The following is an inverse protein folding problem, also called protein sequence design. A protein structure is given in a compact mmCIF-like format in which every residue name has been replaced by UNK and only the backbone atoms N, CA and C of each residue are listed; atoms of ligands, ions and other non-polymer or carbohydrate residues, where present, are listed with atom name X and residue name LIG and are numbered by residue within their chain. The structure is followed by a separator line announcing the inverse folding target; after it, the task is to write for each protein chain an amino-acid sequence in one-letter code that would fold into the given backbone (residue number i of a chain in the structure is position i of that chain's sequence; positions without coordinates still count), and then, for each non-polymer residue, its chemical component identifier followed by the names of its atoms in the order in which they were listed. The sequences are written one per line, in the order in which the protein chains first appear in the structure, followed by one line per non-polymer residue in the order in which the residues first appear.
data_IF_340297484422
#
_entry.id   IF_340297484422
#
_cell.length_a   1.000
_cell.length_b   1.000
_cell.length_c   1.000
_cell.angle_alpha   90.00
_cell.angle_beta   90.00
_cell.angle_gamma   90.00
#
_symmetry.space_group_name_H-M   'P 1'
#
loop_
_entity.id
_entity.type
_entity.pdbx_description
1 polymer ?
#
# COMPACT_ATOMS: atom_id res chain seq x y z
N UNK A 1 3.28 23.89 4.73
CA UNK A 1 2.37 23.14 3.70
C UNK A 1 1.41 24.43 2.79
N UNK A 2 2.01 23.55 1.58
CA UNK A 2 1.50 24.37 0.78
C UNK A 2 -0.35 23.69 -0.44
N UNK A 3 -0.75 24.23 -0.51
CA UNK A 3 -2.42 23.84 -0.80
C UNK A 3 -2.13 24.11 -2.33
N UNK A 4 -2.61 23.31 -3.33
CA UNK A 4 -3.11 23.51 -5.00
C UNK A 4 -3.83 23.11 -5.30
N UNK A 5 -4.11 22.92 -6.88
CA UNK A 5 -5.06 22.25 -7.14
C UNK A 5 -4.17 21.34 -8.35
N UNK A 6 -4.76 19.91 -8.32
CA UNK A 6 -4.05 18.96 -9.11
C UNK A 6 -5.41 18.26 -10.13
N UNK A 7 -5.71 19.09 -11.59
CA UNK A 7 -6.89 18.82 -12.36
C UNK A 7 -8.19 18.52 -11.18
N UNK A 8 -8.30 19.49 -11.09
CA UNK A 8 -10.05 19.07 -10.29
C UNK A 8 -10.28 18.70 -8.60
N UNK A 9 -8.99 18.10 -8.06
CA UNK A 9 -8.48 17.65 -6.84
C UNK A 9 -7.48 18.79 -6.06
N UNK A 10 -7.87 18.50 -4.56
CA UNK A 10 -7.15 19.19 -4.66
C UNK A 10 -5.73 18.27 -4.14
N UNK A 11 -4.25 19.47 -3.53
CA UNK A 11 -3.70 18.58 -3.63
C UNK A 11 -2.88 19.55 -2.32
N UNK A 12 -1.84 18.59 -1.75
CA UNK A 12 -0.88 19.28 -0.89
C UNK A 12 0.15 18.72 -0.74
N UNK A 13 1.38 19.97 -0.49
CA UNK A 13 2.89 19.60 -1.05
C UNK A 13 2.94 20.06 0.82
N UNK A 14 4.06 19.52 1.59
CA UNK A 14 4.65 19.76 2.19
C UNK A 14 6.03 19.25 2.48
N UNK A 15 6.99 18.91 3.74
CA UNK A 15 8.09 18.88 3.90
C UNK A 15 9.20 19.16 5.07
N UNK A 16 10.15 18.74 5.54
CA UNK A 16 10.79 18.93 6.30
C UNK A 16 12.85 18.61 5.79
N UNK A 17 13.73 19.13 6.18
CA UNK A 17 14.67 19.13 5.59
C UNK A 17 15.04 18.71 4.34
N UNK A 18 15.76 18.40 3.42
CA UNK A 18 15.37 18.00 2.24
C UNK A 18 14.43 16.84 1.51
N UNK A 19 13.54 16.21 2.53
CA UNK A 19 12.67 15.59 2.27
C UNK A 19 11.20 16.24 1.52
N UNK A 20 10.37 16.08 0.79
CA UNK A 20 9.59 16.88 0.22
C UNK A 20 8.11 15.55 -0.16
N UNK A 21 6.72 15.87 -0.16
CA UNK A 21 6.37 15.25 -0.24
C UNK A 21 4.59 15.70 -0.99
N UNK A 22 3.63 15.25 -1.96
CA UNK A 22 2.79 16.23 -2.64
C UNK A 22 2.10 14.95 -2.08
N UNK A 23 0.56 15.05 -1.98
CA UNK A 23 -0.71 14.06 -1.53
C UNK A 23 -2.07 14.95 -2.45
N UNK A 24 -2.11 13.90 -3.20
CA UNK A 24 -3.74 14.47 -3.60
C UNK A 24 -5.19 14.15 -2.56
N UNK A 25 -6.43 14.84 -3.19
CA UNK A 25 -7.55 14.06 -2.31
C UNK A 25 -8.32 13.12 -3.22
N UNK A 26 -7.61 12.98 -4.55
CA UNK A 26 -8.00 11.60 -5.49
C UNK A 26 -6.64 10.56 -4.69
N UNK A 27 -7.47 9.44 -4.41
CA UNK A 27 -6.99 8.12 -3.94
C UNK A 27 -6.25 8.17 -2.59
N UNK A 28 -6.33 9.41 -2.10
CA UNK A 28 -5.00 9.84 -0.94
C UNK A 28 -3.45 9.88 -1.61
N UNK A 29 -3.47 10.00 -3.14
CA UNK A 29 -2.26 9.03 -3.83
C UNK A 29 -1.19 9.87 -3.78
N UNK A 30 0.21 9.64 -2.94
CA UNK A 30 0.95 10.49 -3.19
C UNK A 30 1.66 10.58 -4.73
N UNK A 31 1.33 11.90 -5.14
CA UNK A 31 1.97 12.66 -6.37
C UNK A 31 3.22 12.93 -6.73
N UNK A 32 4.41 12.69 -5.44
CA UNK A 32 5.75 13.33 -5.96
C UNK A 32 5.87 13.00 -4.25
N UNK A 33 7.39 12.41 -4.48
CA UNK A 33 8.29 12.33 -2.57
C UNK A 33 9.70 12.87 -3.41
N UNK A 34 9.94 13.58 -3.06
CA UNK A 34 10.95 13.86 -3.00
C UNK A 34 12.09 14.13 -2.14
N UNK A 35 13.09 13.16 -2.21
CA UNK A 35 14.24 13.59 -1.48
C UNK A 35 15.93 13.88 -2.11
N UNK A 36 16.44 15.33 -1.51
CA UNK A 36 17.84 15.49 -2.23
C UNK A 36 17.66 16.53 -3.86
N UNK A 37 16.39 16.57 -4.23
CA UNK A 37 16.96 16.75 -5.90
C UNK A 37 16.36 15.27 -6.47
N UNK A 38 15.93 14.22 -5.98
CA UNK A 38 16.01 12.85 -6.65
C UNK A 38 14.03 12.42 -6.21
N UNK A 39 13.17 12.51 -7.81
CA UNK A 39 11.87 12.02 -7.20
C UNK A 39 12.24 9.94 -6.77
N UNK A 40 11.56 10.20 -5.71
CA UNK A 40 11.61 8.37 -5.43
C UNK A 40 10.50 7.45 -5.87
N UNK A 41 9.11 7.95 -6.47
CA UNK A 41 8.36 7.99 -6.33
C UNK A 41 7.24 7.92 -8.26
N UNK A 42 6.69 6.55 -8.35
CA UNK A 42 5.90 7.12 -9.76
C UNK A 42 5.23 7.63 -9.65
N UNK A 43 5.01 8.30 -10.44
CA UNK A 43 3.68 9.44 -10.68
C UNK A 43 2.88 9.31 -12.36
N UNK A 44 1.50 9.61 -12.34
CA UNK A 44 1.33 10.10 -13.57
C UNK A 44 0.99 11.56 -13.52
N UNK A 45 1.31 12.53 -14.54
CA UNK A 45 1.14 13.82 -14.83
C UNK A 45 0.32 14.35 -14.61
N UNK A 46 -0.88 13.81 -14.16
CA UNK A 46 -1.98 14.59 -14.49
C UNK A 46 -3.23 13.38 -13.61
N UNK A 47 -4.41 13.83 -13.20
CA UNK A 47 -5.70 12.97 -12.55
C UNK A 47 -6.63 12.15 -13.20
N UNK A 48 -6.06 12.07 -14.87
CA UNK A 48 -6.80 11.11 -15.71
C UNK A 48 -5.79 9.65 -15.58
N UNK A 49 -4.81 9.70 -15.61
CA UNK A 49 -3.98 8.63 -15.27
C UNK A 49 -4.12 8.30 -13.75
N UNK A 50 -4.66 8.32 -12.90
CA UNK A 50 -4.88 7.90 -11.54
C UNK A 50 -6.44 7.35 -11.89
N UNK A 51 -7.44 8.10 -12.58
CA UNK A 51 -8.68 7.86 -12.42
C UNK A 51 -8.66 6.71 -13.64
N UNK A 52 -8.40 6.47 -14.59
CA UNK A 52 -8.11 5.08 -15.67
C UNK A 52 -7.04 4.05 -15.50
N UNK A 53 -6.26 4.73 -14.61
CA UNK A 53 -5.02 3.93 -14.66
C UNK A 53 -5.09 2.59 -13.90
N UNK A 54 -4.59 1.52 -13.68
CA UNK A 54 -4.98 0.28 -13.32
C UNK A 54 -3.56 0.06 -12.44
N UNK A 55 -2.64 0.91 -12.62
CA UNK A 55 -1.44 0.70 -11.48
C UNK A 55 -1.81 1.15 -9.46
N UNK A 56 -2.82 1.39 -9.64
CA UNK A 56 -3.40 1.46 -8.40
C UNK A 56 -2.11 3.01 -7.52
N UNK A 57 -1.68 3.58 -9.14
CA UNK A 57 -0.50 4.20 -8.53
C UNK A 57 0.15 5.16 -7.23
N UNK A 58 0.27 4.42 -6.19
CA UNK A 58 0.86 5.45 -5.47
C UNK A 58 0.11 6.14 -4.61
N UNK A 59 -1.68 5.22 -4.89
CA UNK A 59 -2.60 5.68 -4.11
C UNK A 59 -3.32 4.78 -2.58
N UNK A 60 -4.04 4.95 -1.79
CA UNK A 60 -4.47 4.05 -0.66
C UNK A 60 -5.28 3.32 -1.53
N UNK A 61 -5.13 1.77 -0.94
CA UNK A 61 -6.09 0.81 -1.62
C UNK A 61 -7.14 -0.09 -0.83
N UNK A 62 -8.26 0.28 -0.76
CA UNK A 62 -8.93 -0.50 0.72
C UNK A 62 -10.53 -0.50 -0.14
N UNK A 63 -11.61 -1.23 0.77
CA UNK A 63 -11.89 -1.77 2.10
C UNK A 63 -10.13 -2.42 1.96
N UNK A 64 -10.08 -3.88 1.13
CA UNK A 64 -8.95 -4.63 1.58
C UNK A 64 -8.04 -4.58 0.46
N UNK A 65 -6.79 -4.66 1.05
CA UNK A 65 -5.74 -4.49 0.50
C UNK A 65 -5.39 -5.73 -0.89
N UNK A 66 -4.74 -5.80 -1.71
CA UNK A 66 -4.62 -7.32 -2.21
C UNK A 66 -6.08 -8.02 -2.30
N UNK A 67 -5.73 -9.77 -2.67
CA UNK A 67 -7.21 -10.35 -2.82
C UNK A 67 -7.74 -10.68 -1.84
N UNK A 68 -8.87 -10.90 -2.41
CA UNK A 68 -9.98 -11.73 -1.63
C UNK A 68 -10.36 -13.01 -2.84
N UNK A 69 -10.10 -13.95 -2.73
CA UNK A 69 -10.54 -15.37 -3.19
C UNK A 69 -12.23 -15.80 -3.51
N UNK A 70 -12.31 -15.87 -5.04
CA UNK A 70 -13.36 -15.96 -5.14
C UNK A 70 -14.60 -14.84 -5.15
N UNK A 71 -14.06 -13.46 -4.82
CA UNK A 71 -14.68 -12.29 -3.99
C UNK A 71 -15.62 -12.60 -3.22
N UNK A 72 -15.63 -13.46 -2.32
CA UNK A 72 -16.04 -13.62 -1.33
C UNK A 72 -15.60 -13.92 -0.14
N UNK A 73 -16.56 -14.11 1.26
CA UNK A 73 -15.62 -13.78 2.55
C UNK A 73 -16.67 -14.23 3.42
N UNK A 74 -16.82 -14.90 4.75
CA UNK A 74 -17.83 -15.17 5.58
C UNK A 74 -17.33 -14.47 7.20
N UNK A 75 -18.45 -13.87 7.85
CA UNK A 75 -18.32 -12.78 8.55
C UNK A 75 -19.04 -13.20 9.34
N UNK A 76 -19.27 -13.63 11.27
CA UNK A 76 -20.33 -13.73 12.14
C UNK A 76 -21.62 -14.75 11.14
N UNK A 77 -20.91 -15.61 10.73
CA UNK A 77 -21.94 -16.88 9.91
C UNK A 77 -22.44 -16.42 8.78
N UNK A 78 -22.26 -15.49 8.53
CA UNK A 78 -23.61 -14.97 7.09
C UNK A 78 -21.98 -14.84 5.67
N UNK A 79 -22.06 -15.56 4.77
CA UNK A 79 -21.58 -15.28 2.90
C UNK A 79 -21.80 -13.64 2.64
N UNK A 80 -20.58 -12.91 2.38
CA UNK A 80 -20.48 -11.48 1.77
C UNK A 80 -20.10 -11.59 0.57
N UNK A 81 -20.77 -11.78 -0.56
CA UNK A 81 -20.43 -11.74 -1.72
C UNK A 81 -20.08 -10.07 -2.63
N UNK A 82 -18.90 -10.29 -3.01
CA UNK A 82 -18.50 -9.02 -3.56
C UNK A 82 -18.36 -8.84 -5.21
N UNK A 83 -18.16 -7.43 -5.48
CA UNK A 83 -18.02 -7.80 -6.88
C UNK A 83 -16.37 -7.76 -7.30
N UNK A 84 -16.23 -9.15 -8.34
CA UNK A 84 -14.97 -9.24 -8.71
C UNK A 84 -14.46 -8.55 -9.82
N UNK A 85 -13.42 -8.11 -9.34
CA UNK A 85 -12.45 -6.76 -10.76
C UNK A 85 -11.37 -7.65 -10.91
N UNK A 86 -10.74 -8.90 -10.15
CA UNK A 86 -9.75 -9.35 -11.27
C UNK A 86 -9.77 -11.25 -11.44
N UNK A 87 -10.69 -11.23 -12.52
CA UNK A 87 -11.29 -13.22 -13.16
C UNK A 87 -12.18 -12.69 -11.91
N UNK A 88 -12.03 -14.02 -10.93
CA UNK A 88 -13.26 -14.42 -10.28
C UNK A 88 -12.90 -13.95 -8.60
N UNK A 89 -11.57 -13.24 -8.20
CA UNK A 89 -11.38 -12.35 -7.05
C UNK A 89 -11.62 -11.14 -7.16
N UNK A 90 -11.67 -10.59 -6.02
CA UNK A 90 -11.81 -9.14 -6.06
C UNK A 90 -10.37 -8.68 -5.26
N UNK A 91 -9.95 -7.93 -5.90
CA UNK A 91 -8.47 -7.09 -5.99
C UNK A 91 -8.70 -5.81 -5.45
N UNK A 92 -7.53 -4.74 -4.43
CA UNK A 92 -7.82 -3.88 -3.62
C UNK A 92 -8.91 -2.92 -3.22
N UNK A 93 -10.02 -3.77 -2.73
CA UNK A 93 -10.99 -3.61 -2.71
C UNK A 93 -12.38 -3.48 -3.70
N UNK A 94 -11.60 -3.79 -4.93
CA UNK A 94 -13.02 -3.87 -5.90
C UNK A 94 -13.15 -2.79 -6.79
N UNK A 95 -14.17 -2.40 -7.83
CA UNK A 95 -14.10 -2.11 -8.92
C UNK A 95 -14.32 -0.61 -8.69
N UNK A 96 -14.88 0.01 -7.56
CA UNK A 96 -14.98 1.61 -7.07
C UNK A 96 -14.12 1.67 -5.52
N UNK A 97 -12.60 1.02 -5.93
CA UNK A 97 -11.90 0.99 -4.78
C UNK A 97 -11.11 2.84 -4.47
N UNK A 98 -10.52 2.81 -2.98
CA UNK A 98 -10.31 4.14 -2.27
C UNK A 98 -9.69 5.15 -3.43
N UNK A 99 -8.58 3.93 -4.45
CA UNK A 99 -7.95 4.75 -5.44
C UNK A 99 -8.46 5.66 -6.71
N UNK A 100 -9.71 5.20 -6.68
CA UNK A 100 -10.39 6.14 -7.51
C UNK A 100 -11.55 7.48 -6.83
N UNK A 101 -11.39 7.62 -5.37
CA UNK A 101 -11.72 7.96 -4.57
C UNK A 101 -11.61 9.32 -4.26
N UNK A 102 -12.48 10.55 -4.35
CA UNK A 102 -12.16 12.25 -3.53
C UNK A 102 -12.19 11.90 -1.62
N UNK A 103 -10.75 11.74 -1.48
CA UNK A 103 -10.99 11.70 0.03
C UNK A 103 -11.16 13.71 0.90
N UNK A 104 -11.78 13.57 1.50
CA UNK A 104 -11.55 14.71 2.60
C UNK A 104 -10.37 15.09 3.04
N UNK A 105 -9.62 16.19 3.20
CA UNK A 105 -8.63 16.33 3.94
C UNK A 105 -8.59 17.80 4.83
N UNK A 106 -8.08 17.10 5.81
CA UNK A 106 -7.64 18.05 7.13
C UNK A 106 -6.29 18.10 7.21
N UNK A 107 -6.01 19.93 7.13
CA UNK A 107 -4.22 20.17 7.67
C UNK A 107 -4.55 19.94 9.37
N UNK A 108 -3.53 19.19 9.56
CA UNK A 108 -2.86 19.49 11.02
C UNK A 108 -2.03 20.14 11.60
N UNK A 109 -1.14 20.34 10.42
CA UNK A 109 0.22 21.11 10.65
C UNK A 109 0.53 21.58 9.53
N UNK A 110 1.78 22.25 9.82
CA UNK A 110 2.92 22.10 8.28
C UNK A 110 3.32 21.27 8.08
N UNK A 111 3.30 20.00 8.37
CA UNK A 111 4.09 18.87 7.83
C UNK A 111 3.19 17.12 7.99
N UNK A 112 1.77 17.61 8.75
CA UNK A 112 0.92 16.71 8.78
C UNK A 112 -0.33 16.95 7.82
N UNK A 113 -1.09 15.88 7.23
CA UNK A 113 -1.99 15.78 6.76
C UNK A 113 -2.78 14.81 6.56
N UNK A 114 -4.32 15.22 7.15
CA UNK A 114 -5.64 13.68 7.44
C UNK A 114 -6.46 13.54 6.08
N UNK A 115 -6.24 12.29 5.63
CA UNK A 115 -7.41 12.41 4.74
C UNK A 115 -8.19 10.96 5.16
N UNK A 116 -9.54 11.78 5.03
CA UNK A 116 -10.66 10.79 5.50
C UNK A 116 -11.85 10.32 4.45
N UNK A 117 -12.37 9.13 4.09
CA UNK A 117 -13.30 8.67 3.30
C UNK A 117 -14.78 7.73 4.14
N UNK A 118 -15.16 8.52 3.98
CA UNK A 118 -16.40 7.38 4.05
C UNK A 118 -17.25 6.32 3.24
N UNK A 119 -16.86 5.43 3.45
CA UNK A 119 -17.26 3.96 3.06
C UNK A 119 -18.53 3.49 3.74
N UNK A 120 -19.85 3.67 3.07
CA UNK A 120 -20.83 3.19 3.51
C UNK A 120 -21.47 1.46 3.42
N UNK A 121 -22.44 1.17 4.29
CA UNK A 121 -22.31 -0.22 4.13
C UNK A 121 -23.34 -0.40 2.69
N UNK A 122 -22.24 -2.10 2.32
CA UNK A 122 -22.73 -2.49 1.18
C UNK A 122 -21.53 -1.69 0.01
N UNK A 123 -20.74 -0.88 0.45
CA UNK A 123 -19.99 -0.46 -0.49
C UNK A 123 -19.34 -1.35 -0.59
N UNK A 124 -18.73 -2.30 -2.21
CA UNK A 124 -18.09 -2.95 -2.61
C UNK A 124 -18.70 -4.48 -2.36
N UNK A 125 -19.41 -4.31 -1.81
CA UNK A 125 -19.99 -5.75 -1.02
C UNK A 125 -19.83 -5.87 0.53
N UNK A 126 -19.08 -4.79 0.96
CA UNK A 126 -18.40 -5.20 2.67
C UNK A 126 -19.39 -4.50 3.64
N UNK A 127 -20.08 -5.51 4.13
CA UNK A 127 -20.62 -4.85 5.59
C UNK A 127 -20.33 -3.89 6.57
N UNK A 128 -21.20 -2.67 6.77
CA UNK A 128 -20.80 -1.46 7.83
C UNK A 128 -20.53 -0.28 6.92
N UNK A 129 -20.79 0.62 8.08
CA UNK A 129 -20.40 1.82 7.41
C UNK A 129 -19.09 1.60 7.85
N UNK A 130 -18.03 2.44 7.39
CA UNK A 130 -16.63 2.65 7.88
C UNK A 130 -16.34 4.06 7.82
N UNK A 131 -15.09 4.65 8.46
CA UNK A 131 -14.93 5.74 8.22
C UNK A 131 -13.10 5.84 8.05
N UNK A 132 -12.99 5.13 7.21
CA UNK A 132 -11.05 5.24 6.69
C UNK A 132 -10.48 6.59 7.10
N UNK A 133 -9.42 6.48 7.11
CA UNK A 133 -8.15 7.83 7.48
C UNK A 133 -6.91 7.05 6.86
N UNK A 134 -6.07 8.03 6.37
CA UNK A 134 -4.77 8.36 6.62
C UNK A 134 -4.39 9.09 6.85
N UNK A 135 -3.15 9.60 7.87
CA UNK A 135 -2.49 11.06 7.88
C UNK A 135 -1.15 10.75 7.33
N UNK A 136 -0.85 11.43 7.12
CA UNK A 136 0.63 11.81 6.01
C UNK A 136 1.44 12.81 7.14
N UNK A 137 2.54 12.45 7.98
CA UNK A 137 3.59 13.43 8.13
C UNK A 137 4.70 13.15 7.89
N UNK A 138 5.54 13.98 7.90
CA UNK A 138 7.31 14.48 7.35
C UNK A 138 8.07 14.67 8.71
N UNK A 139 8.78 14.25 9.17
CA UNK A 139 9.42 14.05 10.57
C UNK A 139 11.27 14.17 9.77
N UNK A 140 12.00 14.92 9.96
CA UNK A 140 12.83 14.40 9.09
C UNK A 140 12.86 14.46 7.81
N UNK A 141 14.31 12.86 7.41
CA UNK A 141 13.54 12.58 6.31
C UNK A 141 12.99 11.17 6.43
N UNK A 142 12.03 11.30 6.92
CA UNK A 142 11.07 10.28 7.22
C UNK A 142 9.48 10.95 6.76
N UNK A 143 8.55 10.15 6.07
CA UNK A 143 7.43 9.92 5.62
C UNK A 143 7.21 9.03 6.20
N UNK A 144 5.58 9.27 7.08
CA UNK A 144 5.27 7.98 7.40
C UNK A 144 3.60 8.42 7.66
N UNK A 145 2.92 7.02 7.48
CA UNK A 145 1.63 7.19 7.03
C UNK A 145 0.89 6.36 8.12
N UNK A 146 0.11 7.03 9.23
CA UNK A 146 -1.08 5.95 9.69
C UNK A 146 -2.60 6.32 9.36
N UNK A 147 -2.49 4.67 9.69
CA UNK A 147 -4.20 4.33 8.93
C UNK A 147 -4.77 4.51 9.62
N UNK A 148 -6.03 4.87 9.92
CA UNK A 148 -7.40 4.58 11.11
C UNK A 148 -8.14 3.87 10.21
N UNK A 149 -9.40 3.73 10.91
CA UNK A 149 -10.94 3.08 10.71
C UNK A 149 -11.68 2.90 12.00
N UNK A 150 -13.21 3.42 11.53
CA UNK A 150 -14.03 3.05 12.48
C UNK A 150 -15.10 2.77 12.08
N UNK A 151 -15.96 1.95 12.47
CA UNK A 151 -17.12 1.27 11.57
C UNK A 151 -18.22 0.74 13.01
N UNK A 152 -19.61 0.74 12.26
CA UNK A 152 -20.51 0.77 12.83
C UNK A 152 -21.20 -0.44 13.27
N UNK A 153 -20.89 -1.31 12.22
CA UNK A 153 -20.81 -2.93 12.02
C UNK A 153 -19.71 -3.46 11.81
N UNK A 154 -19.67 -4.91 12.54
CA UNK A 154 -18.58 -5.79 12.22
C UNK A 154 -18.62 -5.91 10.82
N UNK A 155 -16.92 -5.65 10.31
CA UNK A 155 -16.51 -5.61 9.05
C UNK A 155 -15.35 -6.24 8.87
N UNK A 156 -14.68 -6.53 7.30
CA UNK A 156 -12.85 -6.47 7.34
C UNK A 156 -12.81 -5.10 6.92
N UNK A 157 -11.15 -4.76 7.48
CA UNK A 157 -10.58 -3.59 7.08
C UNK A 157 -9.46 -4.31 7.00
N UNK A 158 -8.40 -3.84 5.96
CA UNK A 158 -6.99 -3.93 5.91
C UNK A 158 -6.66 -3.09 4.35
N UNK A 159 -6.61 -2.17 4.91
CA UNK A 159 -5.37 -1.04 3.86
C UNK A 159 -4.40 -1.04 3.81
N UNK A 160 -3.66 -0.29 2.77
CA UNK A 160 -2.47 -0.39 2.57
C UNK A 160 -2.43 1.14 1.64
N UNK A 161 -0.96 1.20 1.25
CA UNK A 161 -0.43 2.52 0.43
C UNK A 161 0.27 1.71 -1.13
N UNK A 162 -0.24 1.84 -2.23
CA UNK A 162 0.64 1.26 -3.09
C UNK A 162 1.43 1.85 -3.79
N UNK A 163 2.51 2.25 -2.77
CA UNK A 163 3.61 2.95 -3.55
C UNK A 163 4.81 2.59 -4.07
N UNK A 164 4.77 2.86 -5.70
CA UNK A 164 6.30 2.61 -6.39
C UNK A 164 6.97 3.35 -6.22
N UNK A 165 8.06 2.74 -5.90
CA UNK A 165 9.50 3.47 -4.94
C UNK A 165 10.32 3.21 -6.08
N UNK A 166 11.22 3.93 -6.80
CA UNK A 166 12.41 4.03 -7.61
C UNK A 166 13.76 5.38 -6.85
N UNK A 167 14.39 4.65 -6.57
CA UNK A 167 15.69 5.67 -5.85
C UNK A 167 16.52 5.91 -6.90
N UNK A 168 17.01 5.60 -8.29
CA UNK A 168 17.73 5.70 -9.20
C UNK A 168 17.36 5.92 -10.33
N UNK A 169 15.83 6.24 -10.79
CA UNK A 169 15.20 6.27 -11.72
C UNK A 169 15.53 5.15 -12.58
N UNK A 170 16.14 4.05 -12.84
CA UNK A 170 16.13 3.16 -13.71
C UNK A 170 15.36 1.50 -13.40
N UNK A 171 16.05 0.66 -13.88
CA UNK A 171 15.49 -0.56 -13.90
C UNK A 171 14.97 -1.07 -12.31
N UNK A 172 14.21 -1.61 -11.51
CA UNK A 172 14.50 -1.97 -9.96
C UNK A 172 14.76 -3.19 -9.88
N UNK A 173 15.05 -4.11 -10.75
CA UNK A 173 15.57 -5.19 -10.34
C UNK A 173 17.35 -5.00 -10.29
N UNK A 174 17.79 -4.07 -10.03
CA UNK A 174 19.05 -3.69 -9.82
C UNK A 174 19.40 -2.76 -8.49
N UNK A 175 17.91 -2.68 -8.12
CA UNK A 175 17.83 -2.22 -6.83
C UNK A 175 18.19 -3.53 -5.81
N UNK A 176 19.08 -3.54 -4.87
CA UNK A 176 19.41 -4.02 -3.65
C UNK A 176 18.33 -3.78 -2.20
N UNK A 177 18.12 -4.87 -1.97
CA UNK A 177 16.43 -5.19 -1.23
C UNK A 177 17.25 -6.02 0.16
N UNK A 178 16.74 -6.10 1.18
CA UNK A 178 16.71 -6.88 2.16
C UNK A 178 15.60 -6.55 2.94
N UNK A 179 14.81 -7.83 3.64
CA UNK A 179 13.24 -7.92 4.29
C UNK A 179 13.69 -8.79 5.33
N UNK A 180 13.43 -7.89 6.35
CA UNK A 180 13.15 -8.86 7.40
C UNK A 180 12.23 -10.24 7.79
N UNK A 181 11.95 -10.82 7.33
CA UNK A 181 11.02 -12.28 6.86
C UNK A 181 11.03 -13.06 7.72
N UNK A 182 10.30 -13.84 8.59
CA UNK A 182 10.52 -15.30 8.82
C UNK A 182 10.08 -16.04 7.42
N UNK A 183 9.39 -15.67 6.69
CA UNK A 183 9.06 -16.53 5.44
C UNK A 183 7.94 -15.88 4.21
N UNK A 184 7.53 -16.16 3.67
CA UNK A 184 7.00 -15.91 2.90
C UNK A 184 5.71 -16.68 2.09
N UNK A 185 4.40 -16.19 1.97
CA UNK A 185 2.86 -16.64 1.36
C UNK A 185 3.10 -17.62 -0.02
N UNK A 186 2.80 -19.01 0.48
CA UNK A 186 2.82 -19.47 -1.56
C UNK A 186 1.00 -19.34 -1.41
N UNK A 187 1.20 -18.93 -2.74
CA UNK A 187 -0.09 -18.33 -3.05
C UNK A 187 -0.25 -20.07 -4.78
N UNK A 188 -1.51 -19.86 -5.25
CA UNK A 188 -2.21 -20.92 -6.44
C UNK A 188 -1.48 -20.17 -7.29
N UNK A 189 -2.01 -20.63 -8.48
CA UNK A 189 -2.00 -20.02 -9.83
C UNK A 189 -2.77 -18.42 -10.16
N UNK A 190 -3.62 -18.19 -9.17
CA UNK A 190 -4.51 -16.80 -9.10
C UNK A 190 -4.01 -16.13 -8.29
N UNK A 191 -2.93 -16.07 -7.47
CA UNK A 191 -2.08 -15.52 -6.84
C UNK A 191 -2.94 -15.03 -5.48
N UNK A 192 -3.92 -16.61 -5.19
CA UNK A 192 -4.71 -16.44 -3.68
C UNK A 192 -3.72 -17.04 -3.22
N UNK A 193 -3.65 -16.66 -1.73
CA UNK A 193 -2.45 -17.34 -0.33
C UNK A 193 -2.85 -19.11 -0.28
N UNK A 194 -2.42 -19.88 -0.39
CA UNK A 194 -2.43 -21.47 -0.23
C UNK A 194 -3.13 -21.61 1.44
N UNK A 195 -2.04 -20.82 2.37
CA UNK A 195 -2.43 -20.78 3.86
C UNK A 195 -1.08 -21.28 4.51
N UNK A 196 -0.39 -21.71 3.70
CA UNK A 196 1.02 -21.72 3.67
C UNK A 196 2.48 -20.66 3.91
N UNK A 197 3.21 -20.66 5.41
CA UNK A 197 4.11 -20.06 5.05
C UNK A 197 5.33 -20.96 4.63
N UNK A 198 5.90 -20.47 3.56
CA UNK A 198 6.86 -21.00 3.02
C UNK A 198 8.46 -20.42 3.46
N UNK A 199 9.71 -21.45 3.97
CA UNK A 199 10.93 -20.36 4.49
C UNK A 199 11.49 -19.58 3.51
N UNK A 200 11.84 -18.41 3.93
CA UNK A 200 13.04 -17.88 3.30
C UNK A 200 14.10 -18.13 2.37
N UNK A 201 14.14 -18.50 1.82
CA UNK A 201 15.76 -19.66 1.49
C UNK A 201 15.76 -19.38 -0.27
N UNK A 202 16.69 -19.56 -0.80
CA UNK A 202 17.08 -19.27 -2.23
C UNK A 202 16.82 -17.88 -2.66
N UNK A 203 15.87 -17.75 -3.74
CA UNK A 203 15.41 -16.78 -4.56
C UNK A 203 14.65 -15.82 -3.47
N UNK A 204 14.09 -16.36 -2.31
CA UNK A 204 13.59 -15.61 -1.36
C UNK A 204 14.05 -15.38 -0.32
N UNK A 205 15.87 -15.75 0.05
CA UNK A 205 16.21 -15.27 1.10
C UNK A 205 16.90 -13.58 1.00
N UNK A 206 15.94 -12.68 1.33
CA UNK A 206 16.83 -11.62 1.49
C UNK A 206 16.92 -11.20 2.71
N UNK A 207 17.39 -12.00 3.45
CA UNK A 207 17.95 -11.68 5.28
C UNK A 207 19.38 -10.83 5.07
N UNK A 208 19.71 -10.54 4.16
CA UNK A 208 20.99 -9.93 3.80
C UNK A 208 20.61 -8.89 2.42
N UNK A 209 20.94 -7.81 2.37
CA UNK A 209 21.29 -6.78 1.53
C UNK A 209 21.62 -7.68 0.31
N UNK A 210 20.94 -7.71 -0.93
CA UNK A 210 21.33 -8.51 -2.62
C UNK A 210 20.26 -7.34 -3.25
N UNK A 211 20.80 -7.84 -4.81
CA UNK A 211 19.77 -7.42 -5.59
C UNK A 211 18.66 -8.02 -5.98
N UNK A 212 17.52 -7.50 -6.53
CA UNK A 212 16.17 -8.05 -6.50
C UNK A 212 16.45 -8.96 -8.00
N UNK A 213 17.05 -8.69 -8.93
CA UNK A 213 17.16 -9.73 -9.92
C UNK A 213 16.16 -9.96 -11.08
N UNK A 214 14.92 -10.59 -10.18
CA UNK A 214 13.64 -11.32 -11.05
C UNK A 214 12.55 -10.61 -10.88
N UNK A 215 11.64 -11.07 -11.29
CA UNK A 215 9.99 -10.58 -10.97
C UNK A 215 9.37 -10.70 -9.78
N UNK A 216 9.13 -10.45 -8.77
CA UNK A 216 8.34 -10.90 -7.63
C UNK A 216 6.60 -10.02 -7.61
N UNK A 217 5.99 -11.11 -7.03
CA UNK A 217 4.44 -10.16 -6.81
C UNK A 217 4.42 -11.26 -5.51
N UNK A 218 4.79 -10.81 -4.52
CA UNK A 218 4.68 -12.33 -2.97
C UNK A 218 4.89 -11.46 -1.74
N UNK A 219 3.99 -11.65 -0.93
CA UNK A 219 3.73 -11.33 0.32
C UNK A 219 4.75 -12.13 1.40
N UNK A 220 5.41 -10.69 1.84
CA UNK A 220 6.33 -11.71 2.90
C UNK A 220 6.23 -11.61 4.60
N UNK A 221 6.19 -12.89 4.82
CA UNK A 221 5.61 -12.37 6.65
C UNK A 221 6.96 -12.06 6.98
N UNK A 222 6.69 -10.67 8.05
CA UNK A 222 7.56 -10.36 8.78
C UNK A 222 7.78 -10.75 10.33
N UNK A 223 9.08 -10.25 10.44
CA UNK A 223 9.32 -10.65 11.82
C UNK A 223 10.00 -9.89 12.66
N UNK A 224 9.33 -8.55 12.77
CA UNK A 224 9.66 -7.46 13.50
C UNK A 224 8.90 -5.71 12.67
N UNK A 225 9.32 -5.20 13.18
CA UNK A 225 9.08 -3.89 12.65
C UNK A 225 9.77 -3.04 12.16
N UNK A 226 11.13 -3.28 11.85
CA UNK A 226 11.94 -3.20 10.77
C UNK A 226 11.43 -3.95 9.32
N UNK A 227 10.90 -3.46 8.79
CA UNK A 227 10.22 -4.40 7.36
C UNK A 227 11.24 -4.72 6.43
N UNK A 228 12.14 -3.69 5.99
CA UNK A 228 12.67 -3.89 4.49
C UNK A 228 13.65 -2.34 4.77
N UNK A 229 14.63 -2.96 3.68
CA UNK A 229 15.66 -1.66 3.39
C UNK A 229 16.31 -2.04 2.23
N UNK A 230 15.82 -1.09 1.01
CA UNK A 230 15.85 -0.85 0.17
C UNK A 230 17.47 0.36 -0.60
N UNK A 231 18.40 0.17 -1.21
CA UNK A 231 19.53 0.81 -1.48
C UNK A 231 19.16 0.62 -3.36
N UNK A 232 19.13 1.76 -4.10
CA UNK A 232 20.06 2.37 -5.26
C UNK A 232 20.62 3.65 -5.44
N UNK A 233 21.41 3.95 -6.81
CA UNK A 233 21.70 5.28 -6.52
C UNK A 233 22.49 6.15 -4.98
N UNK A 234 22.73 5.80 -4.57
CA UNK A 234 23.51 5.96 -3.40
C UNK A 234 22.65 6.72 -2.49
N UNK A 235 21.27 5.82 -2.75
CA UNK A 235 20.18 6.30 -1.71
C UNK A 235 19.83 4.73 -1.02
N UNK A 236 19.55 5.08 0.34
CA UNK A 236 18.77 4.02 1.34
C UNK A 236 17.54 4.17 1.52
N UNK A 237 16.40 3.96 1.36
CA UNK A 237 15.45 3.50 2.69
C UNK A 237 14.66 2.43 3.61
N UNK A 238 14.60 2.96 4.19
CA UNK A 238 14.34 1.58 5.55
C UNK A 238 13.04 1.87 5.74
N UNK A 239 12.32 0.64 5.93
CA UNK A 239 10.61 0.89 5.96
C UNK A 239 10.12 0.37 7.42
N UNK A 240 9.41 0.96 8.16
CA UNK A 240 9.24 0.41 9.20
C UNK A 240 7.65 0.08 9.70
N UNK A 241 7.24 -0.56 10.23
CA UNK A 241 5.66 -0.78 10.02
C UNK A 241 4.92 -1.98 11.08
N UNK A 242 4.00 -1.67 12.05
CA UNK A 242 3.48 -2.53 12.55
C UNK A 242 2.25 -3.43 12.00
N UNK A 243 2.33 -3.76 10.50
CA UNK A 243 1.56 -4.63 10.01
C UNK A 243 2.19 -5.88 10.09
N UNK A 244 1.58 -6.92 9.82
CA UNK A 244 2.38 -8.19 10.04
C UNK A 244 3.12 -8.78 8.46
N UNK A 245 3.06 -8.07 7.26
CA UNK A 245 3.38 -8.58 6.11
C UNK A 245 3.96 -7.08 4.95
N UNK A 246 4.85 -7.83 4.30
CA UNK A 246 5.45 -6.87 3.26
C UNK A 246 4.74 -7.44 1.83
N UNK A 247 4.03 -6.71 1.33
CA UNK A 247 3.50 -7.01 -0.21
C UNK A 247 5.00 -6.64 -0.78
N UNK A 248 5.34 -7.26 -2.19
CA UNK A 248 6.77 -6.85 -3.02
C UNK A 248 6.13 -7.22 -4.47
N UNK A 249 6.03 -5.96 -5.24
CA UNK A 249 6.01 -6.26 -6.41
C UNK A 249 6.74 -5.27 -7.12
N UNK A 250 7.50 -6.32 -8.40
CA UNK A 250 8.47 -5.51 -9.67
C UNK A 250 7.74 -4.82 -10.20
N UNK A 251 6.68 -4.06 -10.02
CA UNK A 251 5.99 -4.06 -11.52
C UNK A 251 5.77 -4.60 -12.75
N UNK A 252 6.35 -6.03 -12.42
CA UNK A 252 6.21 -6.59 -14.26
C UNK A 252 5.39 -6.70 -15.15
N UNK A 253 4.00 -5.93 -14.24
CA UNK A 253 2.90 -5.91 -15.27
C UNK A 253 2.45 -4.47 -15.79
N UNK A 254 3.58 -3.12 -15.19
CA UNK A 254 3.25 -2.06 -15.44
C UNK A 254 3.30 -1.39 -17.03
N UNK A 255 2.33 -0.77 -17.13
CA UNK A 255 2.33 -0.52 -19.05
C UNK A 255 2.71 0.76 -19.35
N UNK A 256 2.66 1.39 -19.78
CA UNK A 256 2.68 3.03 -20.14
C UNK A 256 1.97 3.99 -19.32
N UNK A 257 2.56 5.39 -18.86
CA UNK A 257 3.99 5.65 -19.12
C UNK A 257 5.11 4.72 -18.69
N UNK A 258 5.24 4.30 -17.88
CA UNK A 258 6.74 4.32 -17.33
C UNK A 258 7.18 2.97 -17.66
N UNK A 259 6.46 1.42 -18.14
CA UNK A 259 6.73 0.06 -18.70
C UNK A 259 6.73 -0.59 -17.62
N UNK A 260 7.47 -2.05 -17.70
CA UNK A 260 8.04 -2.82 -16.93
C UNK A 260 9.07 -2.82 -15.70
N UNK A 261 9.06 -3.26 -14.66
CA UNK A 261 10.13 -2.98 -13.92
C UNK A 261 10.55 -1.70 -13.67
N UNK A 262 9.68 -0.33 -13.75
CA UNK A 262 10.10 0.99 -13.54
C UNK A 262 10.02 1.13 -11.99
N UNK A 263 9.07 0.67 -10.91
CA UNK A 263 8.33 0.74 -9.54
C UNK A 263 8.89 -0.70 -8.83
N UNK A 264 9.20 -0.45 -7.60
CA UNK A 264 9.39 -1.66 -6.50
C UNK A 264 8.04 -1.17 -5.84
N UNK A 265 6.92 -1.46 -5.80
CA UNK A 265 6.35 -1.40 -4.85
C UNK A 265 6.25 -2.24 -3.17
N UNK A 266 6.06 -1.68 -2.29
CA UNK A 266 6.90 -1.79 -1.12
C UNK A 266 5.19 -1.42 0.15
N UNK A 267 4.74 -2.43 0.25
CA UNK A 267 3.31 -2.62 0.75
C UNK A 267 3.22 -3.10 2.19
N UNK A 268 3.28 -2.19 3.34
CA UNK A 268 3.19 -3.46 4.78
C UNK A 268 1.05 -3.47 4.49
N UNK A 269 1.08 -4.45 4.57
CA UNK A 269 -0.35 -4.96 4.60
C UNK A 269 -0.46 -5.93 5.83
N UNK A 270 -1.82 -6.47 5.85
CA UNK A 270 -2.29 -7.50 6.42
C UNK A 270 -2.01 -8.96 5.24
N UNK A 271 -2.17 -10.01 5.47
CA UNK A 271 -1.80 -11.24 4.40
C UNK A 271 -3.58 -11.21 3.86
N UNK A 272 -2.77 -11.24 2.22
CA UNK A 272 -4.13 -11.41 1.21
C UNK A 272 -4.92 -12.56 1.39
N UNK A 273 -6.29 -12.51 1.43
CA UNK A 273 -7.22 -13.50 1.72
C UNK A 273 -7.76 -13.94 3.06
N UNK A 274 -7.14 -13.29 4.37
CA UNK A 274 -7.42 -13.41 5.62
C UNK A 274 -8.80 -13.54 6.06
N UNK A 275 -9.68 -12.92 5.77
CA UNK A 275 -10.58 -13.44 5.79
C UNK A 275 -11.43 -15.22 5.30
N UNK A 276 -10.80 -15.70 4.73
CA UNK A 276 -10.87 -16.96 4.19
C UNK A 276 -9.87 -17.72 4.82
N UNK A 277 -8.79 -17.57 5.63
CA UNK A 277 -8.19 -18.43 6.10
C UNK A 277 -7.56 -18.04 7.79
N UNK A 278 -8.47 -19.16 8.67
CA UNK A 278 -8.53 -19.01 9.78
C UNK A 278 -7.24 -18.97 10.27
N UNK A 279 -6.03 -19.33 10.11
CA UNK A 279 -4.62 -19.33 10.59
C UNK A 279 -3.82 -17.99 10.18
N UNK A 280 -4.59 -17.27 9.77
CA UNK A 280 -3.73 -15.80 9.42
C UNK A 280 -4.38 -14.97 10.43
N UNK A 281 -3.70 -13.75 10.27
CA UNK A 281 -4.41 -12.58 11.24
C UNK A 281 -5.35 -12.17 10.89
N UNK A 282 -6.33 -12.14 12.25
CA UNK A 282 -8.02 -11.51 11.78
C UNK A 282 -7.69 -10.33 11.42
N UNK A 283 -8.29 -9.96 10.24
CA UNK A 283 -8.59 -8.20 9.69
C UNK A 283 -9.84 -8.04 9.80
N UNK A 284 -10.76 -8.84 10.84
CA UNK A 284 -11.77 -8.27 11.30
C UNK A 284 -11.89 -6.95 12.23
N UNK A 285 -12.30 -6.05 11.98
CA UNK A 285 -12.56 -4.62 12.23
C UNK A 285 -14.20 -4.50 13.32
N UNK A 286 -14.24 -4.86 14.77
CA UNK A 286 -15.55 -4.59 15.40
C UNK A 286 -16.38 -3.34 15.53
N UNK A 287 -17.73 -2.85 15.40
CA UNK A 287 -18.41 -2.20 15.69
C UNK A 287 -18.18 -1.54 16.92
N UNK A 288 -17.60 -0.33 16.55
CA UNK A 288 -17.14 0.75 18.03
C UNK A 288 -15.44 0.48 18.07
N UNK A 289 -14.89 -0.27 17.55
CA UNK A 289 -13.30 -0.78 17.77
C UNK A 289 -12.76 0.19 16.51
N UNK A 290 -11.60 0.88 17.05
CA UNK A 290 -10.54 2.10 16.13
C UNK A 290 -9.58 1.14 15.91
N UNK A 291 -9.31 0.79 14.25
CA UNK A 291 -8.03 0.32 13.39
C UNK A 291 -6.85 1.73 13.65
N UNK A 292 -5.47 1.24 13.62
CA UNK A 292 -4.78 1.56 13.76
C UNK A 292 -3.20 0.60 13.24
N UNK A 293 -2.84 1.38 11.91
CA UNK A 293 -1.40 1.09 11.96
C UNK A 293 -0.57 1.79 11.31
N UNK A 294 0.69 1.47 10.59
CA UNK A 294 1.33 2.71 10.46
C UNK A 294 2.47 1.81 9.33
N UNK A 295 3.14 2.90 8.41
CA UNK A 295 4.14 2.96 7.37
C UNK A 295 4.81 3.75 7.71
N UNK A 296 6.70 3.52 7.45
CA UNK A 296 7.16 4.98 8.16
C UNK A 296 8.58 4.41 7.06
N UNK A 297 8.58 5.77 6.18
CA UNK A 297 9.79 5.15 5.22
C UNK A 297 10.44 6.43 5.12
N UNK A 298 11.90 5.88 5.66
CA UNK A 298 13.23 6.40 5.83
C UNK A 298 14.06 6.72 4.94
N UNK A 299 14.54 7.90 4.52
CA UNK A 299 15.46 8.05 3.51
C UNK A 299 16.58 8.72 3.99
N UNK A 300 18.09 8.27 3.61
CA UNK A 300 19.55 8.34 3.92
C UNK A 300 20.73 8.14 2.81
N UNK A 301 21.57 8.85 2.61
CA UNK A 301 22.71 8.68 1.94
C UNK A 301 23.62 7.25 2.36
N UNK A 302 24.05 6.57 1.07
CA UNK A 302 25.23 5.49 1.37
C UNK A 302 26.56 5.72 0.59
#
# INVERSE_FOLDING_TARGET
MKKGNFFGYDIYSFGSGELRVSVTTLGAAVTGLNYMGHELVLNYPDAEGYINGSAYLCAVVGRYANRIGGAKFTLNGKEYVLPANEGKNQLHGGPHSYDKRCWHAEVLGERSVRFTLFSPDGDNGFPGNLTASVTYTVEGSALRLEFGGECDADTVYAPTSHMYFNLDGGNVLAHSMQINAAGWLETDSGLIPTGRIMPAEGSFDFSKLRPVEKDYDHCFVLSGTHACAVEAGGLRMDVWTDFPALQVYTSSGMGEPHGKNSGLAIEPEFYPDSPNKPQFPSTVLRAGEKFSRYAEYRFSRI
#
